data_IF_031050995932
#
_entry.id   IF_031050995932
#
_cell.length_a   1.000
_cell.length_b   1.000
_cell.length_c   1.000
_cell.angle_alpha   90.00
_cell.angle_beta   90.00
_cell.angle_gamma   90.00
#
_symmetry.space_group_name_H-M   'P 1'
#
loop_
_entity.id
_entity.type
_entity.pdbx_description
1 polymer ?
#
# COMPACT_ATOMS: atom_id res chain seq x y z
N UNK A 1 -13.57 12.45 -24.17
CA UNK A 1 -12.52 10.62 -24.44
C UNK A 1 -13.92 10.07 -23.31
N UNK A 2 -14.19 8.48 -23.95
CA UNK A 2 -14.85 7.88 -23.31
C UNK A 2 -13.98 7.09 -22.82
N UNK A 3 -14.80 6.60 -21.43
CA UNK A 3 -13.55 5.86 -20.25
C UNK A 3 -13.72 4.16 -21.10
N UNK A 4 -14.63 3.52 -21.09
CA UNK A 4 -14.85 2.35 -21.72
C UNK A 4 -14.39 2.18 -23.49
N UNK A 5 -13.22 1.14 -23.58
CA UNK A 5 -12.73 0.63 -24.62
C UNK A 5 -13.46 -0.30 -25.42
N UNK A 6 -14.21 -0.91 -24.67
CA UNK A 6 -14.71 -2.61 -24.64
C UNK A 6 -13.73 -3.68 -25.40
N UNK A 7 -12.49 -3.66 -25.05
CA UNK A 7 -11.49 -4.25 -25.34
C UNK A 7 -10.81 -5.34 -24.48
N UNK A 8 -11.45 -5.37 -23.21
CA UNK A 8 -11.14 -5.94 -21.92
C UNK A 8 -12.31 -7.05 -21.92
N UNK A 9 -13.52 -7.01 -22.63
CA UNK A 9 -14.83 -7.65 -22.38
C UNK A 9 -14.39 -9.58 -22.33
N UNK A 10 -13.37 -9.50 -23.21
CA UNK A 10 -13.10 -10.95 -23.57
C UNK A 10 -12.07 -11.60 -22.01
N UNK A 11 -12.20 -11.00 -21.33
CA UNK A 11 -11.15 -11.30 -20.24
C UNK A 11 -9.56 -11.03 -20.47
N UNK A 12 -9.22 -9.78 -21.65
CA UNK A 12 -7.85 -9.36 -21.53
C UNK A 12 -7.88 -8.10 -21.43
N UNK A 13 -6.34 -8.00 -20.82
CA UNK A 13 -6.19 -6.42 -20.39
C UNK A 13 -4.96 -6.01 -21.51
N UNK A 14 -4.62 -4.98 -21.24
CA UNK A 14 -2.94 -4.52 -21.84
C UNK A 14 -2.58 -4.00 -20.94
N UNK A 15 -0.95 -4.44 -20.56
CA UNK A 15 0.20 -4.04 -20.10
C UNK A 15 0.46 -2.41 -20.57
N UNK A 16 1.66 -2.02 -19.31
CA UNK A 16 2.23 -0.64 -19.97
C UNK A 16 3.01 -1.21 -21.07
N UNK A 17 2.51 -0.32 -22.33
CA UNK A 17 3.50 -1.01 -23.47
C UNK A 17 2.74 -2.06 -24.43
N UNK A 18 2.13 -2.17 -24.26
CA UNK A 18 0.54 -2.68 -25.39
C UNK A 18 0.23 -3.84 -25.42
N UNK A 19 1.43 -4.80 -24.87
CA UNK A 19 0.92 -6.33 -24.78
C UNK A 19 -0.47 -6.83 -23.64
N UNK A 20 -1.16 -7.42 -24.67
CA UNK A 20 -1.94 -8.09 -24.19
C UNK A 20 -1.58 -9.50 -23.13
N UNK A 21 -2.31 -9.76 -21.84
CA UNK A 21 -2.54 -10.56 -21.54
C UNK A 21 -3.77 -11.00 -20.90
N UNK A 22 -4.02 -11.65 -20.17
CA UNK A 22 -5.21 -12.60 -19.70
C UNK A 22 -5.78 -11.19 -17.95
N UNK A 23 -6.81 -11.45 -17.91
CA UNK A 23 -7.14 -9.95 -16.39
C UNK A 23 -6.94 -11.51 -15.64
N UNK A 24 -6.45 -12.34 -15.45
CA UNK A 24 -6.18 -13.43 -14.41
C UNK A 24 -4.58 -14.10 -13.96
N UNK A 25 -3.68 -12.79 -14.76
CA UNK A 25 -2.37 -13.00 -15.24
C UNK A 25 -1.80 -12.79 -13.59
N UNK A 26 -0.62 -12.98 -13.28
CA UNK A 26 0.00 -12.80 -11.34
C UNK A 26 0.41 -11.16 -11.62
N UNK A 27 0.95 -10.83 -12.62
CA UNK A 27 1.24 -9.58 -12.73
C UNK A 27 -0.45 -8.16 -12.82
N UNK A 28 -1.32 -8.92 -13.50
CA UNK A 28 -2.38 -8.36 -13.02
C UNK A 28 -3.10 -8.21 -11.61
N UNK A 29 -2.64 -9.32 -11.14
CA UNK A 29 -3.48 -9.57 -9.44
C UNK A 29 -2.23 -8.83 -8.62
N UNK A 30 -1.18 -8.43 -9.00
CA UNK A 30 -0.41 -8.07 -8.08
C UNK A 30 -0.63 -6.00 -8.20
N UNK A 31 -0.70 -5.07 -9.29
CA UNK A 31 -1.15 -4.32 -9.79
C UNK A 31 -2.31 -4.21 -8.99
N UNK A 32 -3.38 -4.86 -9.43
CA UNK A 32 -5.00 -4.89 -8.46
C UNK A 32 -5.19 -4.54 -7.50
N UNK A 33 -3.90 -5.49 -6.78
CA UNK A 33 -4.28 -5.65 -5.26
C UNK A 33 -3.56 -4.24 -4.28
N UNK A 34 -2.90 -3.53 -5.28
CA UNK A 34 -2.29 -1.96 -5.25
C UNK A 34 -3.28 -1.00 -5.22
N UNK A 35 -3.78 -1.37 -6.69
CA UNK A 35 -5.09 -0.33 -6.95
C UNK A 35 -6.08 -0.52 -5.72
N UNK A 36 -6.34 -1.46 -5.09
CA UNK A 36 -7.41 -1.89 -4.05
C UNK A 36 -6.63 -0.92 -2.70
N UNK A 37 -5.65 -1.00 -2.18
CA UNK A 37 -5.33 -0.01 -1.50
C UNK A 37 -5.07 0.70 -1.63
N UNK A 38 -4.64 1.50 -2.73
CA UNK A 38 -4.79 2.79 -2.85
C UNK A 38 -6.04 3.24 -2.34
N UNK A 39 -7.30 2.82 -3.19
CA UNK A 39 -8.85 2.86 -2.69
C UNK A 39 -9.13 2.42 -1.42
N UNK A 40 -8.95 1.63 -0.60
CA UNK A 40 -8.64 1.95 0.52
C UNK A 40 -8.49 3.07 1.44
N UNK A 41 -7.04 3.30 0.98
CA UNK A 41 -6.23 4.65 1.74
C UNK A 41 -7.12 5.82 1.77
N UNK A 42 -7.54 6.28 0.52
CA UNK A 42 -8.67 7.18 0.03
C UNK A 42 -9.58 7.43 0.96
N UNK A 43 -10.47 6.05 1.12
CA UNK A 43 -11.58 5.98 1.79
C UNK A 43 -11.15 6.45 3.94
N UNK A 44 -9.97 5.75 4.20
CA UNK A 44 -9.05 6.46 5.61
C UNK A 44 -8.86 7.68 5.62
N UNK A 45 -8.14 8.49 3.99
CA UNK A 45 -8.07 9.85 3.96
C UNK A 45 -8.96 10.54 4.66
N UNK A 46 -10.30 10.51 4.04
CA UNK A 46 -11.49 11.34 4.07
C UNK A 46 -11.78 11.52 5.15
N UNK A 47 -11.70 10.31 6.64
CA UNK A 47 -12.10 10.18 7.44
C UNK A 47 -11.16 10.98 8.78
N UNK A 48 -9.86 11.12 8.01
CA UNK A 48 -8.86 11.87 8.75
C UNK A 48 -9.45 13.39 9.00
N UNK A 49 -9.63 14.23 10.15
CA UNK A 49 -9.06 15.43 10.44
C UNK A 49 -8.17 16.10 10.04
N UNK A 50 -7.16 15.44 10.59
CA UNK A 50 -5.80 15.93 11.05
C UNK A 50 -4.94 16.19 9.30
N UNK A 51 -4.39 17.75 9.28
CA UNK A 51 -4.37 17.56 8.05
C UNK A 51 -2.63 16.95 7.81
N UNK A 52 -1.83 17.09 8.75
CA UNK A 52 -1.00 16.37 8.54
C UNK A 52 -0.92 15.13 8.20
N UNK A 53 -1.88 14.27 8.67
CA UNK A 53 -1.87 12.71 8.32
C UNK A 53 -2.39 12.59 6.82
N UNK A 54 -3.20 13.41 6.75
CA UNK A 54 -4.74 13.42 5.47
C UNK A 54 -3.15 13.75 4.47
N UNK A 55 -2.03 14.20 4.41
CA UNK A 55 -1.04 14.79 3.24
C UNK A 55 0.01 13.94 3.16
N UNK A 56 0.22 12.93 4.40
CA UNK A 56 1.31 11.67 4.43
C UNK A 56 0.38 10.68 3.46
N UNK A 57 -1.11 10.46 3.47
CA UNK A 57 -1.72 9.87 2.70
C UNK A 57 -1.88 9.82 1.73
N UNK A 58 -1.67 11.12 1.04
CA UNK A 58 -1.86 11.53 -0.50
C UNK A 58 -0.61 11.31 -0.64
N UNK A 59 0.39 11.58 -0.14
CA UNK A 59 1.82 11.49 -0.86
C UNK A 59 2.34 9.66 -1.00
N UNK A 60 1.53 9.09 0.04
CA UNK A 60 1.57 7.65 -0.20
C UNK A 60 0.67 6.88 -1.76
N UNK A 61 -0.42 7.96 -1.51
CA UNK A 61 -1.75 7.09 -3.37
C UNK A 61 -0.97 7.77 -4.04
N UNK A 62 0.07 8.69 -3.93
CA UNK A 62 0.45 8.77 -5.19
C UNK A 62 1.79 7.79 -5.67
N UNK A 63 2.78 7.43 -4.77
CA UNK A 63 3.76 6.64 -4.52
C UNK A 63 3.04 4.97 -5.28
N UNK A 64 1.85 4.90 -4.48
CA UNK A 64 1.01 3.34 -5.15
C UNK A 64 0.52 3.68 -6.19
N UNK A 65 0.32 4.99 -7.23
CA UNK A 65 -0.13 4.65 -8.41
C UNK A 65 1.34 4.81 -9.39
N UNK A 66 2.26 5.27 -8.53
CA UNK A 66 3.83 4.59 -9.35
C UNK A 66 4.74 3.34 -9.32
N UNK A 67 4.01 2.77 -8.36
CA UNK A 67 4.11 1.20 -7.76
C UNK A 67 3.63 0.82 -8.61
N UNK A 68 1.80 0.76 -8.97
CA UNK A 68 0.89 0.38 -9.80
C UNK A 68 1.46 0.34 -10.83
N UNK A 69 1.88 1.54 -12.03
CA UNK A 69 2.71 1.65 -13.32
C UNK A 69 3.49 0.86 -13.35
N UNK A 70 4.67 0.75 -12.27
CA UNK A 70 5.89 -0.17 -12.47
C UNK A 70 5.58 -1.32 -12.42
N UNK A 71 4.76 -2.03 -11.48
CA UNK A 71 4.13 -3.63 -11.82
C UNK A 71 3.59 -3.56 -13.52
N UNK A 72 2.58 -2.56 -13.72
CA UNK A 72 2.21 -2.88 -15.18
C UNK A 72 3.34 -2.71 -16.03
N UNK A 73 4.31 -2.84 -15.63
CA UNK A 73 5.32 -2.51 -16.92
C UNK A 73 6.51 -3.99 -17.07
N UNK A 74 6.47 -4.59 -18.05
CA UNK A 74 7.17 -6.01 -18.02
C UNK A 74 8.26 -5.45 -18.61
N UNK A 75 9.81 -5.92 -17.46
CA UNK A 75 10.64 -6.30 -17.50
C UNK A 75 11.30 -4.60 -17.22
N UNK A 76 10.66 -3.61 -15.95
CA UNK A 76 10.68 -2.58 -15.38
C UNK A 76 12.00 -2.29 -15.21
N UNK A 77 12.72 -3.27 -14.14
CA UNK A 77 14.04 -3.31 -13.76
C UNK A 77 15.16 -3.30 -14.98
N UNK A 78 14.89 -4.00 -16.36
CA UNK A 78 15.56 -3.94 -17.55
C UNK A 78 15.79 -2.74 -18.21
N UNK A 79 14.75 -1.84 -18.47
CA UNK A 79 14.35 -0.61 -18.63
C UNK A 79 14.97 0.21 -18.34
N UNK A 80 14.69 0.48 -17.19
CA UNK A 80 15.27 0.89 -15.75
C UNK A 80 16.71 1.55 -16.19
N UNK A 81 17.57 0.40 -16.09
CA UNK A 81 18.84 0.12 -16.72
C UNK A 81 19.01 1.36 -18.24
N UNK A 82 18.66 0.83 -18.94
CA UNK A 82 18.47 1.59 -19.88
C UNK A 82 18.26 2.95 -20.27
N UNK A 83 18.02 3.79 -19.35
CA UNK A 83 17.37 5.14 -19.03
C UNK A 83 16.20 5.51 -19.84
N UNK A 84 15.08 4.20 -19.07
CA UNK A 84 13.79 3.99 -19.98
C UNK A 84 12.62 3.92 -18.95
N UNK A 85 13.30 4.77 -17.47
CA UNK A 85 12.08 4.80 -16.30
C UNK A 85 11.31 4.80 -16.44
N UNK A 86 10.19 4.76 -16.18
CA UNK A 86 8.43 5.00 -15.75
C UNK A 86 8.58 5.22 -14.29
N UNK A 87 7.39 5.88 -14.30
CA UNK A 87 6.83 6.04 -12.46
C UNK A 87 7.51 5.00 -11.86
N UNK A 88 7.94 4.91 -10.64
CA UNK A 88 8.21 3.77 -9.73
C UNK A 88 8.48 4.27 -8.31
N UNK A 89 8.43 3.57 -7.36
CA UNK A 89 8.67 4.23 -5.99
C UNK A 89 10.57 3.89 -6.08
N UNK A 90 10.91 4.99 -5.35
CA UNK A 90 12.68 5.08 -4.79
C UNK A 90 12.96 4.78 -2.97
N UNK A 91 14.00 4.79 -2.86
CA UNK A 91 14.92 4.54 -1.87
C UNK A 91 14.44 5.72 -0.86
N UNK A 92 14.04 7.12 -1.21
CA UNK A 92 13.49 7.76 -0.60
C UNK A 92 12.37 7.57 0.08
N UNK A 93 11.39 7.31 -0.73
CA UNK A 93 9.70 6.83 -0.51
C UNK A 93 9.89 5.56 0.84
N UNK A 94 11.57 5.07 0.80
CA UNK A 94 11.08 4.32 2.22
C UNK A 94 11.33 4.52 3.72
N UNK A 95 12.44 5.42 3.09
CA UNK A 95 13.09 6.24 4.03
C UNK A 95 11.92 7.67 4.76
N UNK A 96 11.10 8.12 3.67
CA UNK A 96 10.13 8.84 4.46
C UNK A 96 8.96 8.01 4.83
N UNK A 97 9.05 6.90 5.06
CA UNK A 97 7.75 6.05 5.78
C UNK A 97 8.20 6.25 6.86
N UNK A 98 9.96 5.44 7.18
CA UNK A 98 10.74 5.13 7.87
C UNK A 98 10.74 6.39 9.07
N UNK A 99 10.97 7.66 8.70
CA UNK A 99 10.93 8.89 9.04
C UNK A 99 9.82 9.60 9.62
N UNK A 100 8.40 9.31 8.90
CA UNK A 100 7.39 9.31 10.02
C UNK A 100 6.49 7.82 10.61
N UNK A 101 7.43 7.23 10.78
CA UNK A 101 7.00 6.05 11.55
C UNK A 101 7.47 6.80 12.88
N UNK A 102 8.78 6.80 12.91
CA UNK A 102 10.01 7.20 14.01
C UNK A 102 8.90 8.54 14.67
N UNK A 103 8.89 9.61 13.74
CA UNK A 103 8.08 10.90 14.64
C UNK A 103 6.35 10.19 15.34
N UNK A 104 5.84 9.37 14.54
CA UNK A 104 4.20 9.39 15.20
C UNK A 104 4.77 8.63 16.40
N UNK A 105 5.76 7.30 16.58
CA UNK A 105 6.10 6.34 17.54
C UNK A 105 6.54 7.42 19.19
N UNK A 106 6.92 8.46 18.58
CA UNK A 106 7.29 9.88 19.96
C UNK A 106 6.01 10.31 20.34
N UNK A 107 4.40 9.99 20.20
CA UNK A 107 3.57 10.61 20.48
C UNK A 107 2.53 9.30 21.29
N UNK A 108 3.25 7.68 21.05
CA UNK A 108 2.96 7.21 21.32
C UNK A 108 3.23 5.90 22.37
N UNK A 109 2.57 5.61 23.44
CA UNK A 109 3.05 4.62 24.50
C UNK A 109 3.46 3.18 24.00
N UNK A 110 4.81 3.15 24.59
CA UNK A 110 5.59 1.47 24.15
C UNK A 110 4.28 0.70 23.82
N UNK A 111 4.29 -0.36 22.85
CA UNK A 111 3.33 -1.72 22.95
C UNK A 111 3.93 -2.24 24.20
N UNK A 112 2.88 -3.10 25.33
CA UNK A 112 3.45 -4.13 25.82
C UNK A 112 2.63 -5.67 24.96
N UNK A 113 1.29 -5.24 24.36
CA UNK A 113 1.16 -6.51 24.27
C UNK A 113 0.12 -6.48 22.95
N UNK A 114 0.03 -7.43 21.76
CA UNK A 114 -1.10 -6.66 21.10
C UNK A 114 -2.00 -6.21 21.33
N UNK A 115 -2.65 -5.21 20.22
CA UNK A 115 -3.87 -4.72 20.63
C UNK A 115 -4.61 -5.29 18.99
N UNK A 116 -6.31 -4.94 19.62
CA UNK A 116 -6.99 -5.65 18.11
C UNK A 116 -7.67 -4.24 17.70
N UNK A 117 -7.43 -4.65 16.30
CA UNK A 117 -7.65 -3.58 15.05
C UNK A 117 -9.11 -2.97 15.40
N UNK A 118 -9.05 -1.68 15.57
CA UNK A 118 -10.62 -0.50 15.71
C UNK A 118 -9.87 0.87 16.17
N UNK A 119 -11.12 1.20 16.98
CA UNK A 119 -10.70 2.50 17.16
C UNK A 119 -11.68 3.30 16.50
N UNK A 120 -11.51 4.46 16.33
CA UNK A 120 -11.64 5.95 15.74
C UNK A 120 -12.01 5.05 14.22
N UNK A 121 -12.95 5.73 13.49
CA UNK A 121 -13.48 5.16 11.89
C UNK A 121 -12.38 5.17 10.96
N UNK A 122 -11.64 6.18 11.39
CA UNK A 122 -10.47 6.20 10.57
C UNK A 122 -9.40 5.17 10.82
N UNK A 123 -8.84 5.08 12.63
CA UNK A 123 -8.19 3.56 12.42
C UNK A 123 -8.45 2.46 12.58
N UNK A 124 -9.80 2.26 12.24
CA UNK A 124 -10.18 1.23 11.79
C UNK A 124 -10.04 0.75 10.20
N UNK A 125 -10.37 1.58 9.66
CA UNK A 125 -9.53 1.67 8.54
C UNK A 125 -8.35 1.40 7.59
N UNK A 126 -7.76 2.33 8.48
CA UNK A 126 -6.03 2.31 8.65
C UNK A 126 -5.72 0.77 9.09
N UNK A 127 -6.15 0.12 9.79
CA UNK A 127 -5.66 -1.31 10.23
C UNK A 127 -6.33 -2.14 9.28
N UNK A 128 -7.67 -1.92 8.33
CA UNK A 128 -7.78 -2.53 6.98
C UNK A 128 -6.88 -2.07 6.11
N UNK A 129 -6.23 -1.32 5.84
CA UNK A 129 -5.77 -0.95 4.43
C UNK A 129 -4.23 -1.42 5.26
N UNK A 130 -3.72 -1.89 5.93
CA UNK A 130 -2.70 -2.05 6.44
C UNK A 130 -2.84 -3.75 5.89
N UNK A 131 -4.10 -4.53 6.04
CA UNK A 131 -4.50 -6.05 6.04
C UNK A 131 -4.36 -6.02 4.70
N UNK A 132 -4.66 -4.88 3.65
CA UNK A 132 -4.80 -5.05 2.13
C UNK A 132 -3.31 -4.70 1.50
N UNK A 133 -2.31 -3.93 2.38
CA UNK A 133 -0.77 -3.65 2.23
C UNK A 133 -0.47 -5.12 2.26
N UNK A 134 -0.44 -5.54 3.18
CA UNK A 134 0.06 -7.03 3.36
C UNK A 134 0.01 -8.34 1.87
N UNK A 135 -1.52 -8.21 1.94
CA UNK A 135 -2.05 -8.70 0.49
C UNK A 135 -1.61 -8.75 -0.92
N UNK A 136 -1.34 -6.83 -1.14
CA UNK A 136 -0.52 -6.34 -1.63
C UNK A 136 1.46 -7.15 -2.00
N UNK A 137 1.88 -7.06 -0.61
CA UNK A 137 2.74 -7.57 -0.86
C UNK A 137 2.48 -8.98 -1.10
N UNK A 138 2.41 -9.53 -0.32
CA UNK A 138 2.00 -10.94 -1.01
C UNK A 138 2.38 -11.48 -2.49
N UNK A 139 1.43 -10.85 -2.99
CA UNK A 139 0.55 -10.49 -4.58
C UNK A 139 2.13 -10.41 -5.69
N UNK A 140 2.89 -9.52 -4.87
CA UNK A 140 3.99 -8.59 -5.69
C UNK A 140 5.21 -10.19 -5.34
N UNK A 141 5.48 -10.85 -4.26
CA UNK A 141 6.40 -11.81 -4.18
C UNK A 141 5.90 -12.72 -4.93
N UNK A 142 5.01 -13.32 -5.19
CA UNK A 142 4.49 -14.29 -5.97
C UNK A 142 4.46 -13.71 -7.71
N UNK A 143 4.80 -12.84 -7.83
CA UNK A 143 4.66 -12.21 -9.11
C UNK A 143 6.45 -12.59 -9.60
N UNK A 144 7.36 -12.09 -8.45
CA UNK A 144 8.89 -12.10 -8.53
C UNK A 144 8.80 -13.42 -8.28
N UNK A 145 8.34 -14.76 -8.13
CA UNK A 145 8.25 -15.97 -8.64
C UNK A 145 8.59 -16.45 -10.14
N UNK A 146 7.65 -15.27 -10.66
CA UNK A 146 8.13 -16.11 -11.91
C UNK A 146 8.51 -14.90 -12.88
N UNK A 147 8.54 -14.10 -12.61
CA UNK A 147 9.15 -12.74 -12.88
C UNK A 147 10.05 -12.23 -12.51
N UNK A 148 10.60 -10.95 -13.45
CA UNK A 148 12.05 -10.44 -12.87
C UNK A 148 11.43 -9.23 -12.24
N UNK A 149 11.55 -8.89 -11.28
CA UNK A 149 10.86 -7.86 -10.72
C UNK A 149 12.38 -7.03 -9.09
N UNK A 150 12.06 -5.60 -9.58
CA UNK A 150 12.44 -4.43 -8.47
C UNK A 150 12.43 -5.12 -6.93
N UNK A 151 13.72 -5.06 -6.07
CA UNK A 151 13.23 -5.70 -4.78
C UNK A 151 12.37 -4.69 -4.11
N UNK A 152 12.64 -3.40 -4.86
CA UNK A 152 12.27 -2.24 -4.04
C UNK A 152 10.97 -2.09 -3.47
N UNK A 153 9.89 -2.52 -4.44
CA UNK A 153 8.42 -2.39 -4.45
C UNK A 153 7.91 -3.52 -3.02
N UNK A 154 8.64 -4.44 -2.82
CA UNK A 154 8.36 -5.35 -1.35
C UNK A 154 8.68 -4.77 -0.39
N UNK A 155 9.86 -4.02 -0.25
CA UNK A 155 10.52 -3.63 0.50
C UNK A 155 9.58 -2.49 1.04
N UNK A 156 9.10 -1.73 0.35
CA UNK A 156 8.16 -0.27 0.28
C UNK A 156 7.11 -1.05 0.79
N UNK A 157 6.05 -1.82 0.40
CA UNK A 157 5.19 -2.47 0.72
C UNK A 157 4.91 -2.44 1.88
N UNK A 158 6.09 -3.68 2.36
CA UNK A 158 6.23 -4.09 3.80
C UNK A 158 6.47 -2.67 5.41
N UNK A 159 7.29 -2.07 4.74
CA UNK A 159 7.60 -0.40 5.68
C UNK A 159 6.14 0.20 5.75
N UNK A 160 5.48 0.07 4.46
CA UNK A 160 4.20 1.02 4.49
C UNK A 160 2.88 0.11 5.59
N UNK A 161 3.35 -1.12 5.54
CA UNK A 161 2.38 -1.92 6.33
C UNK A 161 2.32 -1.36 7.95
N UNK A 162 3.83 -1.48 8.17
CA UNK A 162 4.52 -1.01 9.47
C UNK A 162 3.59 0.37 10.00
N UNK A 163 4.08 1.10 8.78
CA UNK A 163 3.73 2.56 8.72
C UNK A 163 1.95 3.05 9.05
N UNK A 164 0.81 2.56 8.51
CA UNK A 164 -0.29 2.23 8.47
C UNK A 164 -0.93 1.56 10.22
N UNK A 165 0.21 0.68 10.53
CA UNK A 165 -0.24 0.36 11.79
C UNK A 165 0.03 1.07 12.93
N UNK A 166 1.15 1.88 12.61
CA UNK A 166 1.36 3.40 14.03
C UNK A 166 0.49 4.39 13.43
N UNK A 167 0.37 4.65 12.04
CA UNK A 167 -0.85 5.57 12.03
C UNK A 167 -1.99 5.66 12.70
N UNK A 168 -2.24 4.41 12.48
CA UNK A 168 -4.05 4.13 13.17
C UNK A 168 -3.46 4.05 14.66
N UNK A 169 -2.86 3.32 14.88
CA UNK A 169 -2.38 4.06 16.78
C UNK A 169 -1.84 5.59 17.00
N UNK A 170 -1.50 6.35 16.51
CA UNK A 170 -1.63 7.70 16.13
C UNK A 170 -3.44 8.29 15.99
N UNK A 171 -3.92 7.97 15.04
CA UNK A 171 -4.87 8.16 15.14
C UNK A 171 -6.21 8.28 16.35
N UNK A 172 -6.04 6.88 16.56
CA UNK A 172 -6.34 6.82 18.25
C UNK A 172 -6.22 7.43 19.18
N UNK A 173 -4.98 7.38 19.50
CA UNK A 173 -4.48 7.94 20.30
C UNK A 173 -4.71 9.77 20.59
N UNK A 174 -5.22 10.51 19.20
CA UNK A 174 -4.77 11.76 18.75
C UNK A 174 -6.92 11.78 19.00
N UNK A 175 -7.51 10.93 19.13
CA UNK A 175 -9.20 11.16 19.31
C UNK A 175 -9.29 10.79 20.39
N UNK A 176 -8.27 10.38 21.49
CA UNK A 176 -8.52 9.76 22.99
C UNK A 176 -9.29 8.03 22.95
N UNK A 177 -9.35 7.54 21.80
CA UNK A 177 -10.26 6.49 21.93
C UNK A 177 -8.53 5.64 22.71
N UNK A 178 -9.21 4.23 23.37
CA UNK A 178 -8.34 3.77 24.23
C UNK A 178 -8.25 2.39 23.02
N UNK A 179 -6.75 1.59 22.75
CA UNK A 179 -6.88 0.57 22.09
C UNK A 179 -6.83 -0.75 23.04
N UNK A 180 -8.11 -1.79 22.65
CA UNK A 180 -8.24 -2.38 23.51
C UNK A 180 -7.25 -3.87 23.07
N UNK A 181 -6.36 -4.20 24.31
CA UNK A 181 -5.21 -4.99 24.29
C UNK A 181 -5.69 -6.05 23.57
N UNK A 182 -5.36 -7.30 23.14
CA UNK A 182 -5.57 -8.56 22.85
C UNK A 182 -4.92 -9.52 24.07
N UNK A 183 -5.70 -9.93 25.20
CA UNK A 183 -5.36 -10.66 26.12
C UNK A 183 -6.00 -12.11 25.79
N UNK A 184 -5.05 -13.39 25.61
CA UNK A 184 -4.94 -14.61 25.20
C UNK A 184 -6.10 -14.48 26.40
N UNK A 185 -7.26 -15.97 25.44
CA UNK A 185 -8.33 -16.67 26.45
C UNK A 185 -7.34 -17.72 27.44
N UNK A 186 -7.79 -17.46 28.71
CA UNK A 186 -7.65 -18.62 29.98
C UNK A 186 -8.06 -20.13 29.38
N UNK A 187 -7.72 -20.97 29.15
CA UNK A 187 -8.47 -22.34 28.77
C UNK A 187 -8.51 -22.84 29.96
#
# INVERSE_FOLDING_TARGET
MKIYTRGGDAGETSLFGGERVRKSAPRVAAYGEVDELNSVLGIARAELEAADLRAMLETIQSSLFDLGGELATPNAPERSAKGKAGPRVAEDDVVELEGWIDRLETELEPLRNFILPGGARAAALLHLGRTVCRRAERAVISLGESESIDPLPIRYLNRLSDFLFVLARAVNKRAGVTEPQWIGRER
#
